data_IF_155547088700
#
_entry.id   IF_155547088700
#
_cell.length_a   1.000
_cell.length_b   1.000
_cell.length_c   1.000
_cell.angle_alpha   90.00
_cell.angle_beta   90.00
_cell.angle_gamma   90.00
#
_symmetry.space_group_name_H-M   'P 1'
#
loop_
_entity.id
_entity.type
_entity.pdbx_description
1 polymer ?
#
# COMPACT_ATOMS: atom_id res chain seq x y z
N UNK A 1 -2.47 -5.97 -25.20
CA UNK A 1 -3.47 -5.94 -24.50
C UNK A 1 -3.11 -4.72 -23.20
N UNK A 2 -3.87 -3.77 -23.35
CA UNK A 2 -3.51 -2.89 -22.25
C UNK A 2 -4.45 -3.11 -20.96
N UNK A 3 -4.12 -3.99 -19.93
CA UNK A 3 -4.96 -4.50 -18.60
C UNK A 3 -5.26 -3.32 -18.38
N UNK A 4 -6.80 -3.00 -17.98
CA UNK A 4 -7.27 -1.64 -17.14
C UNK A 4 -7.33 -2.39 -15.49
N UNK A 5 -6.44 -1.73 -15.18
CA UNK A 5 -6.20 -1.69 -13.64
C UNK A 5 -7.28 -0.92 -13.15
N UNK A 6 -7.78 -1.90 -12.19
CA UNK A 6 -9.56 -1.39 -11.41
C UNK A 6 -9.07 -1.19 -10.15
N UNK A 7 -8.93 -0.25 -9.58
CA UNK A 7 -8.85 0.21 -8.23
C UNK A 7 -10.27 -0.26 -7.47
N UNK A 8 -10.50 -1.64 -7.32
CA UNK A 8 -11.57 -1.77 -5.99
C UNK A 8 -11.36 -1.24 -4.99
N UNK A 9 -12.42 -0.64 -4.27
CA UNK A 9 -12.52 -0.20 -2.83
C UNK A 9 -11.89 1.10 -2.24
N UNK A 10 -12.65 1.68 -1.26
CA UNK A 10 -12.61 2.68 -1.01
C UNK A 10 -10.89 3.00 -0.26
N UNK A 11 -10.89 4.22 0.12
CA UNK A 11 -9.40 4.29 0.99
C UNK A 11 -9.06 3.14 2.19
N UNK A 12 -8.43 2.33 1.71
CA UNK A 12 -7.83 1.51 3.10
C UNK A 12 -7.48 1.92 4.02
N UNK A 13 -7.89 2.14 5.14
CA UNK A 13 -7.16 2.12 6.74
C UNK A 13 -6.94 0.76 7.38
N UNK A 14 -6.41 -0.08 6.86
CA UNK A 14 -5.84 -1.24 7.53
C UNK A 14 -4.85 -0.91 7.79
N UNK A 15 -4.29 -1.53 9.39
CA UNK A 15 -2.71 -1.15 9.99
C UNK A 15 -1.90 -1.91 9.20
N UNK A 16 -2.20 -2.97 8.29
CA UNK A 16 -1.07 -3.83 7.10
C UNK A 16 -2.24 -4.67 6.09
N UNK A 17 -1.57 -4.78 4.85
CA UNK A 17 -2.81 -5.27 4.10
C UNK A 17 -1.74 -5.41 2.40
N UNK A 18 -2.00 -5.65 1.45
CA UNK A 18 -1.93 -5.26 0.11
C UNK A 18 -2.62 -4.14 -0.24
N UNK A 19 -1.58 -3.35 -0.34
CA UNK A 19 -1.72 -1.77 -0.99
C UNK A 19 -1.29 -1.40 -2.24
N UNK A 20 -1.76 -0.44 -2.73
CA UNK A 20 -1.05 0.01 -3.85
C UNK A 20 -1.23 1.87 -3.91
N UNK A 21 -0.23 2.47 -3.43
CA UNK A 21 -0.09 3.55 -3.72
C UNK A 21 -0.58 4.71 -4.66
N UNK A 22 -0.60 5.65 -4.66
CA UNK A 22 -1.58 6.69 -5.49
C UNK A 22 -0.62 6.92 -6.46
N UNK A 23 0.36 7.29 -6.26
CA UNK A 23 2.08 7.52 -7.09
C UNK A 23 2.30 6.35 -8.02
N UNK A 24 2.51 6.72 -8.85
CA UNK A 24 2.74 5.79 -10.56
C UNK A 24 4.00 4.95 -10.37
N UNK A 25 4.88 5.00 -9.49
CA UNK A 25 6.02 4.49 -8.72
C UNK A 25 6.33 2.77 -8.79
N UNK A 26 5.42 2.16 -8.42
CA UNK A 26 4.79 0.87 -9.06
C UNK A 26 3.64 0.60 -9.42
N UNK A 27 3.65 -0.13 -10.11
CA UNK A 27 2.60 -1.10 -11.06
C UNK A 27 2.09 -2.24 -10.52
N UNK A 28 2.49 -2.47 -9.31
CA UNK A 28 2.13 -3.92 -8.27
C UNK A 28 1.12 -3.70 -7.02
N UNK A 29 0.63 -4.49 -6.92
CA UNK A 29 0.21 -3.74 -5.00
C UNK A 29 1.47 -4.86 -4.02
N UNK A 30 1.79 -4.00 -3.16
CA UNK A 30 2.61 -4.53 -2.36
C UNK A 30 1.77 -4.68 -1.03
N UNK A 31 2.54 -5.66 -0.09
CA UNK A 31 2.46 -5.73 1.38
C UNK A 31 3.35 -4.94 1.95
N UNK A 32 2.15 -3.65 2.58
CA UNK A 32 2.70 -3.08 3.35
C UNK A 32 2.00 -3.02 4.83
N UNK A 33 3.41 -2.48 5.54
CA UNK A 33 2.68 -2.23 7.29
C UNK A 33 3.04 -0.69 7.47
N UNK A 34 2.05 -0.12 8.22
CA UNK A 34 2.40 1.16 8.72
C UNK A 34 2.76 1.29 9.65
N UNK A 35 3.79 2.26 9.63
CA UNK A 35 4.94 2.70 10.52
C UNK A 35 4.36 3.52 11.70
N UNK A 36 3.92 4.54 11.38
CA UNK A 36 3.68 6.19 11.91
C UNK A 36 2.56 6.97 11.50
N UNK A 37 1.91 6.72 11.85
CA UNK A 37 0.72 8.40 11.95
C UNK A 37 1.37 9.58 12.33
N UNK A 38 1.21 10.60 11.51
CA UNK A 38 1.34 12.12 11.98
C UNK A 38 0.16 12.91 12.07
N UNK A 39 -0.29 13.45 13.19
CA UNK A 39 -1.32 14.80 12.94
C UNK A 39 -1.50 15.70 12.15
N UNK A 40 -2.83 15.72 11.98
CA UNK A 40 -2.54 16.76 10.62
C UNK A 40 -2.13 18.17 10.98
N UNK A 41 -0.90 18.80 10.41
CA UNK A 41 -0.37 19.92 10.62
C UNK A 41 -0.63 20.94 9.47
N UNK A 42 -1.31 20.57 8.61
CA UNK A 42 -1.39 20.73 6.98
C UNK A 42 -3.42 20.80 6.34
N UNK A 43 -3.40 20.95 5.60
CA UNK A 43 -5.20 20.94 4.72
C UNK A 43 -5.08 19.28 3.68
N UNK A 44 -4.02 18.93 4.11
CA UNK A 44 -3.97 17.27 3.66
C UNK A 44 -4.69 16.54 4.47
N UNK A 45 -4.97 16.76 6.08
CA UNK A 45 -4.82 16.12 7.13
C UNK A 45 -4.01 15.33 7.60
N UNK A 46 -4.21 14.14 7.90
CA UNK A 46 -3.12 13.52 8.69
C UNK A 46 -2.65 12.23 8.11
N UNK A 47 -1.29 12.03 8.01
CA UNK A 47 -0.20 12.00 7.58
C UNK A 47 0.23 10.24 7.83
N UNK A 48 -0.06 9.16 6.93
CA UNK A 48 0.62 7.59 7.46
C UNK A 48 1.92 7.54 6.63
N UNK A 49 3.01 6.83 6.96
CA UNK A 49 4.43 6.00 6.71
C UNK A 49 4.18 4.97 6.40
N UNK A 50 4.30 4.31 5.49
CA UNK A 50 4.13 2.75 5.06
C UNK A 50 5.33 2.42 4.83
N UNK A 51 6.17 0.92 5.02
CA UNK A 51 7.13 0.48 4.87
C UNK A 51 6.00 -1.05 4.28
N UNK A 52 6.53 -1.43 3.23
CA UNK A 52 6.51 -2.77 2.67
C UNK A 52 7.58 -3.82 2.93
N UNK A 53 6.96 -5.26 3.27
CA UNK A 53 7.91 -6.25 2.68
C UNK A 53 9.14 -6.22 2.29
N UNK A 54 9.29 -5.82 0.75
CA UNK A 54 10.10 -5.84 0.30
C UNK A 54 10.92 -4.56 0.13
N UNK A 55 10.88 -3.78 1.07
CA UNK A 55 11.31 -2.33 1.25
C UNK A 55 11.22 -1.00 0.66
N UNK A 56 10.09 -1.45 -0.07
CA UNK A 56 9.35 0.20 -0.38
C UNK A 56 9.15 0.79 0.75
N UNK A 57 9.13 2.37 0.77
CA UNK A 57 8.49 2.91 1.61
C UNK A 57 7.54 4.28 0.77
N UNK A 58 6.54 4.30 1.58
CA UNK A 58 5.67 5.62 1.17
C UNK A 58 4.39 5.91 1.90
N UNK A 59 4.34 7.42 1.21
CA UNK A 59 3.58 7.76 2.35
C UNK A 59 2.20 8.18 2.11
N UNK A 60 0.92 8.15 2.59
CA UNK A 60 -0.34 8.48 2.34
C UNK A 60 -1.05 9.75 2.84
N UNK A 61 -2.06 10.12 2.58
CA UNK A 61 -2.63 11.89 3.17
C UNK A 61 -4.24 11.19 2.97
N UNK A 62 -4.78 11.77 3.71
CA UNK A 62 -6.43 11.61 3.87
C UNK A 62 -7.08 11.92 2.53
N UNK A 63 -6.26 12.46 1.89
CA UNK A 63 -6.60 13.41 0.18
C UNK A 63 -5.35 12.69 -0.66
N UNK A 64 -4.79 11.62 -0.70
CA UNK A 64 -3.71 10.89 -1.22
C UNK A 64 -3.50 9.63 -0.30
N UNK A 65 -4.41 8.86 -0.56
CA UNK A 65 -4.73 7.67 0.35
C UNK A 65 -4.11 6.27 -0.35
N UNK A 66 -4.07 5.58 0.42
CA UNK A 66 -3.57 4.04 -0.48
C UNK A 66 -4.61 3.40 -0.58
N UNK A 67 -4.68 2.30 -1.63
CA UNK A 67 -6.30 2.23 -2.28
C UNK A 67 -5.82 0.40 -2.16
N UNK A 68 -6.59 -0.06 -2.30
CA UNK A 68 -7.10 -1.89 -2.02
C UNK A 68 -6.47 -2.10 -3.08
N UNK A 69 -6.30 -3.46 -3.09
CA UNK A 69 -5.09 -4.14 -4.09
C UNK A 69 -5.74 -4.42 -5.44
N UNK A 70 -7.27 -4.21 -5.37
CA UNK A 70 -8.09 -4.98 -6.45
C UNK A 70 -7.34 -6.12 -7.34
N UNK A 71 -7.64 -5.83 -8.74
CA UNK A 71 -7.41 -6.85 -9.61
C UNK A 71 -5.74 -6.65 -10.27
N UNK A 72 -4.75 -5.99 -9.26
CA UNK A 72 -3.73 -5.74 -8.94
C UNK A 72 -2.69 -7.16 -9.00
N UNK A 73 -1.24 -7.04 -9.99
CA UNK A 73 -0.49 -7.74 -9.62
C UNK A 73 0.31 -8.25 -8.56
N UNK A 74 0.28 -8.41 -7.42
CA UNK A 74 1.06 -8.53 -6.32
C UNK A 74 2.31 -8.90 -6.18
N UNK A 75 3.27 -8.53 -6.06
CA UNK A 75 4.41 -8.23 -5.92
C UNK A 75 5.41 -9.72 -5.34
N UNK A 76 5.89 -10.61 -6.23
CA UNK A 76 6.34 -11.62 -5.97
C UNK A 76 7.33 -11.45 -4.41
N UNK A 77 8.35 -10.89 -4.12
CA UNK A 77 9.18 -10.60 -3.07
C UNK A 77 7.98 -10.64 -1.91
N UNK A 78 7.35 -9.56 -2.30
CA UNK A 78 6.37 -9.65 -0.84
C UNK A 78 5.86 -10.78 -0.38
N UNK A 79 5.09 -11.65 -1.97
CA UNK A 79 4.41 -12.38 -1.54
C UNK A 79 5.52 -13.52 -1.24
N UNK A 80 6.62 -14.04 -1.25
CA UNK A 80 7.64 -14.90 -0.75
C UNK A 80 7.99 -14.40 0.82
N UNK A 81 8.27 -13.84 0.94
CA UNK A 81 8.30 -13.32 2.61
C UNK A 81 7.15 -13.33 3.41
N UNK A 82 5.96 -13.16 2.96
CA UNK A 82 4.67 -13.55 3.57
C UNK A 82 4.50 -15.52 3.75
N UNK A 83 4.95 -15.72 3.06
CA UNK A 83 4.73 -16.92 3.03
C UNK A 83 6.05 -17.80 3.71
N UNK A 84 7.20 -16.89 3.92
CA UNK A 84 8.13 -17.35 4.72
C UNK A 84 7.70 -16.94 6.43
N UNK A 85 7.36 -16.29 6.37
CA UNK A 85 6.91 -15.52 8.06
C UNK A 85 5.45 -16.62 8.25
N UNK A 86 4.84 -17.17 7.83
CA UNK A 86 3.50 -17.88 8.10
C UNK A 86 3.99 -19.32 8.40
N UNK A 87 5.57 -19.79 7.80
CA UNK A 87 6.02 -20.89 8.39
C UNK A 87 6.73 -20.68 9.48
N UNK A 88 6.81 -19.83 10.23
CA UNK A 88 7.79 -20.20 11.27
C UNK A 88 6.66 -19.70 12.82
#
# INVERSE_FOLDING_TARGET
MTQVAQITGGASRPSRGWLKPMFPIAGKAHYFNQEKELAAITSQGRAYFWRSLCGIEAVSTDKMPMFEPGNWDRCKKCEQKLARGKAA
#
